data_IF_704538238494
#
_entry.id   IF_704538238494
#
_cell.length_a   1.000
_cell.length_b   1.000
_cell.length_c   1.000
_cell.angle_alpha   90.00
_cell.angle_beta   90.00
_cell.angle_gamma   90.00
#
_symmetry.space_group_name_H-M   'P 1'
#
loop_
_entity.id
_entity.type
_entity.pdbx_description
1 polymer ?
#
# COMPACT_ATOMS: atom_id res chain seq x y z
N UNK A 1 -19.96 -9.12 16.53
CA UNK A 1 -19.03 -8.80 15.10
C UNK A 1 -18.14 -7.59 14.92
N UNK A 2 -16.97 -7.62 14.63
CA UNK A 2 -15.68 -6.85 14.92
C UNK A 2 -16.12 -6.30 13.66
N UNK A 3 -15.53 -4.62 13.55
CA UNK A 3 -15.25 -4.03 12.69
C UNK A 3 -14.98 -4.32 11.24
N UNK A 4 -15.10 -3.61 10.06
CA UNK A 4 -14.32 -4.04 8.75
C UNK A 4 -14.38 -3.13 8.76
N UNK A 5 -12.66 -2.73 7.74
CA UNK A 5 -12.27 -1.59 7.70
C UNK A 5 -11.56 -1.81 5.66
N UNK A 6 -11.79 -0.31 5.30
CA UNK A 6 -11.08 -0.47 4.68
C UNK A 6 -9.95 -0.04 4.05
N UNK A 7 -8.52 -0.37 3.70
CA UNK A 7 -7.14 0.03 3.79
C UNK A 7 -6.71 -0.10 2.31
N UNK A 8 -6.28 1.10 1.89
CA UNK A 8 -5.61 1.55 0.85
C UNK A 8 -4.36 1.45 1.12
N UNK A 9 -3.30 0.51 0.59
CA UNK A 9 -2.05 0.00 0.75
C UNK A 9 -1.27 0.46 -0.23
N UNK A 10 -1.05 1.56 -0.10
CA UNK A 10 -0.12 2.56 -1.14
C UNK A 10 1.69 2.64 -1.08
N UNK A 11 1.94 2.62 -2.43
CA UNK A 11 3.27 2.36 -2.32
C UNK A 11 4.11 3.43 -1.58
N UNK A 12 4.18 4.34 -1.32
CA UNK A 12 4.48 5.68 -0.19
C UNK A 12 3.87 6.53 0.95
N UNK A 13 2.66 6.06 0.60
CA UNK A 13 1.73 6.27 2.17
C UNK A 13 0.42 5.41 2.03
N UNK A 14 -0.31 4.97 3.17
CA UNK A 14 -1.20 3.87 3.41
C UNK A 14 -2.51 4.93 3.69
N UNK A 15 -3.51 4.12 3.72
CA UNK A 15 -4.85 5.16 4.45
C UNK A 15 -5.55 4.20 5.05
N UNK A 16 -6.32 4.49 6.08
CA UNK A 16 -7.53 3.92 6.79
C UNK A 16 -8.88 4.64 6.67
N UNK A 17 -10.11 3.80 6.17
CA UNK A 17 -11.11 4.35 6.65
C UNK A 17 -12.11 3.33 6.71
N UNK A 18 -13.45 3.92 7.60
CA UNK A 18 -13.79 3.08 8.67
C UNK A 18 -16.12 3.84 7.80
N UNK A 19 -17.08 2.98 8.07
CA UNK A 19 -17.78 2.90 7.76
C UNK A 19 -18.51 3.99 9.27
N UNK A 20 -18.63 4.96 9.14
CA UNK A 20 -19.59 5.73 10.51
C UNK A 20 -21.05 6.31 9.53
N UNK A 21 -21.97 5.70 10.19
CA UNK A 21 -23.58 6.39 9.74
C UNK A 21 -23.47 6.46 8.10
N UNK A 22 -23.22 5.37 7.56
CA UNK A 22 -23.30 4.81 6.29
C UNK A 22 -22.13 5.34 5.55
N UNK A 23 -21.23 6.06 6.40
CA UNK A 23 -20.41 7.36 5.10
C UNK A 23 -19.13 6.49 5.47
N UNK A 24 -18.40 7.09 4.37
CA UNK A 24 -16.75 6.24 4.59
C UNK A 24 -16.04 7.55 5.24
N UNK A 25 -15.33 7.12 6.45
CA UNK A 25 -14.34 8.46 7.33
C UNK A 25 -13.05 7.91 7.23
N UNK A 26 -12.07 8.47 6.68
CA UNK A 26 -10.81 8.35 7.37
C UNK A 26 -10.25 8.98 8.62
N UNK A 27 -9.79 7.57 8.65
CA UNK A 27 -9.66 7.67 10.46
C UNK A 27 -7.78 8.19 10.24
N UNK A 28 -7.62 9.22 11.43
CA UNK A 28 -6.31 9.66 11.68
C UNK A 28 -5.50 8.76 12.11
N UNK A 29 -4.27 8.59 12.30
CA UNK A 29 -3.49 7.76 12.30
C UNK A 29 -3.15 8.69 13.86
N UNK A 30 -1.96 7.76 15.23
CA UNK A 30 -1.80 8.60 16.52
C UNK A 30 -0.68 9.10 16.41
N UNK A 31 -0.36 10.48 15.26
CA UNK A 31 0.50 11.19 14.87
C UNK A 31 -0.46 12.25 14.30
N UNK A 32 -1.77 12.05 14.17
CA UNK A 32 -3.27 12.88 14.01
C UNK A 32 -2.77 13.22 12.28
N UNK A 33 -2.86 12.25 11.51
CA UNK A 33 -2.31 12.50 10.13
C UNK A 33 -3.39 11.39 9.79
N UNK A 34 -3.83 11.62 8.47
CA UNK A 34 -5.09 11.17 7.33
C UNK A 34 -4.25 9.96 6.74
N UNK A 35 -3.12 10.20 6.12
CA UNK A 35 -1.99 9.34 5.83
C UNK A 35 -0.98 8.63 6.22
N UNK A 36 -0.46 7.44 6.71
CA UNK A 36 0.66 6.91 7.27
C UNK A 36 2.20 6.58 6.27
N UNK A 37 2.73 6.98 6.48
CA UNK A 37 4.01 6.44 5.45
C UNK A 37 3.88 5.25 5.10
N UNK A 38 4.30 4.42 4.18
CA UNK A 38 4.16 3.09 3.71
C UNK A 38 5.60 2.83 3.97
N UNK A 39 6.19 2.82 5.50
CA UNK A 39 8.05 2.26 5.91
C UNK A 39 7.59 1.73 7.03
N UNK A 40 8.59 0.76 7.19
CA UNK A 40 8.70 -0.25 8.46
C UNK A 40 10.19 0.22 8.71
N UNK A 41 10.47 -0.04 9.76
CA UNK A 41 12.05 -0.09 10.07
C UNK A 41 12.41 -0.58 11.43
N UNK A 42 13.55 -0.66 11.75
CA UNK A 42 14.36 -0.70 13.45
C UNK A 42 14.78 -0.06 13.72
N UNK A 43 15.19 0.44 14.96
CA UNK A 43 15.99 1.32 15.37
C UNK A 43 17.24 0.46 15.88
N UNK A 44 18.17 1.12 16.58
CA UNK A 44 19.33 0.46 16.78
C UNK A 44 19.22 -0.44 17.97
N UNK A 45 18.15 -0.05 18.87
CA UNK A 45 17.96 -0.88 20.05
C UNK A 45 16.75 -1.84 19.73
N UNK A 46 17.01 -2.04 18.07
CA UNK A 46 15.87 -3.15 17.85
C UNK A 46 14.39 -3.18 17.71
N UNK A 47 14.49 -1.90 18.08
CA UNK A 47 12.50 -1.46 18.11
C UNK A 47 11.90 -1.22 17.12
N UNK A 48 10.76 -1.76 16.64
CA UNK A 48 9.92 -2.07 15.41
C UNK A 48 9.50 -0.50 15.53
N UNK A 49 9.64 -0.01 14.18
CA UNK A 49 9.36 1.72 13.76
C UNK A 49 8.64 1.55 12.98
N UNK A 50 7.50 2.18 12.92
CA UNK A 50 6.49 2.14 11.43
C UNK A 50 5.78 3.23 11.28
N UNK A 51 5.68 3.85 10.16
CA UNK A 51 4.86 5.22 9.67
C UNK A 51 5.72 6.30 9.90
N UNK A 52 5.60 7.55 10.48
CA UNK A 52 6.38 8.37 10.69
C UNK A 52 7.59 8.01 11.07
N UNK A 53 7.42 7.56 12.47
CA UNK A 53 9.19 7.01 12.82
C UNK A 53 9.96 6.84 12.41
N UNK A 54 9.44 4.93 11.43
CA UNK A 54 10.42 4.78 10.49
C UNK A 54 10.96 5.74 9.31
N UNK A 55 9.63 6.62 8.65
CA UNK A 55 10.23 7.67 8.06
C UNK A 55 11.42 8.89 8.37
N UNK A 56 10.97 9.04 9.09
CA UNK A 56 12.18 9.86 9.99
C UNK A 56 13.75 9.34 10.30
N UNK A 57 13.74 8.11 10.55
CA UNK A 57 15.13 7.62 10.21
C UNK A 57 15.52 6.97 8.77
N UNK A 58 14.52 7.13 8.07
CA UNK A 58 15.10 6.56 6.50
C UNK A 58 16.45 7.72 6.23
N UNK A 59 16.84 8.56 6.09
CA UNK A 59 18.32 9.60 6.46
C UNK A 59 19.31 9.03 6.87
N UNK A 60 18.97 8.68 8.34
CA UNK A 60 20.32 8.62 9.58
C UNK A 60 20.03 7.01 9.66
N UNK A 61 19.49 6.02 9.04
CA UNK A 61 19.62 5.00 9.16
C UNK A 61 18.81 4.12 8.32
N UNK A 62 19.39 4.19 6.86
CA UNK A 62 18.58 3.62 5.56
C UNK A 62 18.92 2.30 5.64
N UNK A 63 19.51 1.47 5.70
CA UNK A 63 20.02 0.41 6.27
C UNK A 63 18.83 -0.79 6.87
N UNK A 64 18.27 -0.46 7.67
CA UNK A 64 17.48 -0.68 8.56
C UNK A 64 15.94 -0.16 8.77
N UNK A 65 16.18 0.81 7.73
CA UNK A 65 14.06 1.65 7.00
C UNK A 65 14.27 0.97 5.59
N UNK A 66 13.13 0.56 5.46
CA UNK A 66 12.25 -0.47 4.32
C UNK A 66 11.21 0.36 3.73
N UNK A 67 11.17 0.90 2.75
CA UNK A 67 10.13 2.00 2.11
C UNK A 67 10.10 1.21 0.36
N UNK A 68 8.80 1.42 -0.10
CA UNK A 68 8.77 0.81 -1.08
C UNK A 68 8.24 -0.57 -1.05
N UNK A 69 8.01 -1.37 -0.20
CA UNK A 69 7.16 -2.83 -0.25
C UNK A 69 6.74 -3.24 -0.73
N UNK A 70 5.82 -2.10 -1.28
CA UNK A 70 4.61 -2.80 -2.10
C UNK A 70 5.12 -2.92 -3.71
N UNK A 71 6.84 -2.73 -3.78
CA UNK A 71 7.08 -3.17 -5.29
C UNK A 71 7.91 -4.29 -5.40
N UNK A 72 8.14 -5.62 -4.11
CA UNK A 72 8.94 -6.31 -3.87
C UNK A 72 7.69 -7.50 -3.05
N UNK A 73 6.35 -6.91 -2.56
CA UNK A 73 5.62 -8.36 -2.47
C UNK A 73 4.92 -9.27 -3.44
N UNK A 74 5.26 -10.55 -2.66
CA UNK A 74 4.63 -11.49 -3.78
C UNK A 74 5.56 -11.47 -5.11
N UNK A 75 6.79 -11.04 -5.68
CA UNK A 75 7.85 -11.15 -6.17
C UNK A 75 9.02 -12.38 -6.18
N UNK A 76 9.11 -13.09 -7.34
CA UNK A 76 10.65 -13.73 -7.51
C UNK A 76 11.38 -12.24 -7.98
N UNK A 77 12.85 -12.77 -7.06
CA UNK A 77 14.47 -12.14 -7.61
C UNK A 77 14.13 -11.67 -8.80
N UNK A 78 14.10 -12.77 -10.32
CA UNK A 78 14.25 -12.19 -11.36
C UNK A 78 13.13 -11.33 -11.83
N UNK A 79 11.78 -11.42 -11.19
CA UNK A 79 11.13 -10.34 -12.04
C UNK A 79 11.01 -9.09 -11.54
N UNK A 80 12.02 -8.56 -10.75
CA UNK A 80 12.34 -7.29 -10.02
C UNK A 80 13.17 -6.49 -11.17
N UNK A 81 12.56 -5.19 -11.35
CA UNK A 81 13.41 -4.05 -12.73
C UNK A 81 14.44 -3.30 -11.69
N UNK A 82 15.01 -2.58 -12.11
CA UNK A 82 16.29 -2.30 -11.96
C UNK A 82 15.53 -1.02 -10.74
N UNK A 83 14.57 0.18 -10.92
CA UNK A 83 13.47 0.37 -9.91
C UNK A 83 13.15 0.21 -8.84
N UNK A 84 12.90 -1.45 -9.12
CA UNK A 84 12.18 -1.97 -8.03
C UNK A 84 13.87 -2.51 -7.09
N UNK A 85 14.97 -2.76 -7.83
CA UNK A 85 16.15 -2.92 -6.82
C UNK A 85 17.43 -1.89 -6.54
N UNK A 86 17.00 -0.67 -7.11
CA UNK A 86 17.06 0.77 -6.60
C UNK A 86 16.74 0.56 -4.72
N UNK A 87 16.62 0.21 -3.72
CA UNK A 87 16.36 0.67 -2.83
C UNK A 87 17.78 0.78 -2.00
N UNK A 88 17.63 1.75 -0.98
CA UNK A 88 18.71 2.16 0.01
C UNK A 88 19.12 1.06 0.94
N UNK A 89 18.43 -0.15 1.01
CA UNK A 89 18.13 -0.94 1.90
C UNK A 89 18.73 -2.71 1.34
N UNK A 90 19.41 -3.99 1.74
CA UNK A 90 19.49 -4.82 0.75
C UNK A 90 18.25 -5.41 0.86
N UNK A 91 18.59 -6.17 -0.38
CA UNK A 91 17.72 -7.16 -0.53
C UNK A 91 18.32 -8.53 -1.58
N UNK A 92 17.45 -9.54 -1.40
CA UNK A 92 18.49 -10.69 -1.82
C UNK A 92 17.62 -11.69 -2.29
N UNK A 93 18.00 -12.64 -3.02
CA UNK A 93 17.35 -13.87 -3.34
C UNK A 93 17.14 -14.87 -2.26
N UNK A 94 16.05 -16.20 -1.33
CA UNK A 94 17.13 -17.19 -1.16
C UNK A 94 16.70 -17.98 -1.65
N UNK A 95 17.15 -19.17 -1.53
CA UNK A 95 17.30 -20.36 -2.60
C UNK A 95 16.21 -21.47 -3.09
N UNK A 96 15.08 -20.28 -2.65
CA UNK A 96 13.85 -20.64 -3.77
C UNK A 96 13.53 -19.32 -4.72
N UNK A 97 14.32 -18.18 -5.14
CA UNK A 97 14.43 -17.36 -5.96
C UNK A 97 13.51 -16.35 -4.98
N UNK A 98 12.73 -16.27 -4.23
CA UNK A 98 12.13 -14.87 -3.42
C UNK A 98 12.83 -14.17 -2.74
N UNK A 99 12.44 -12.94 -2.95
CA UNK A 99 12.74 -11.59 -2.38
C UNK A 99 13.06 -11.83 -1.01
N UNK A 100 14.00 -11.59 0.10
CA UNK A 100 14.38 -11.30 1.51
C UNK A 100 14.67 -9.85 1.22
N UNK A 101 14.52 -9.37 2.65
CA UNK A 101 14.80 -7.63 3.21
C UNK A 101 15.60 -8.05 4.05
N UNK A 102 17.01 -8.10 4.02
CA UNK A 102 18.09 -8.62 4.83
C UNK A 102 17.89 -6.56 6.14
N UNK A 103 17.60 -7.15 7.24
CA UNK A 103 17.76 -6.17 8.84
C UNK A 103 18.88 -6.24 9.34
N UNK A 104 20.16 -5.71 8.90
CA UNK A 104 21.48 -5.71 9.76
C UNK A 104 21.17 -5.59 11.64
N UNK A 105 20.28 -4.33 12.30
CA UNK A 105 19.65 -4.10 13.16
C UNK A 105 19.09 -5.37 13.80
N UNK A 106 18.66 -6.48 13.10
CA UNK A 106 17.99 -7.28 13.92
C UNK A 106 18.55 -8.68 13.48
N UNK A 107 19.42 -8.79 12.74
CA UNK A 107 20.43 -9.95 12.34
C UNK A 107 19.13 -10.95 11.66
N UNK A 108 18.02 -10.58 10.95
CA UNK A 108 17.53 -10.96 9.95
C UNK A 108 17.09 -11.00 8.81
N UNK A 109 16.48 -12.20 8.21
CA UNK A 109 16.07 -11.80 6.82
C UNK A 109 14.63 -11.54 6.82
N UNK A 110 14.01 -10.74 6.37
CA UNK A 110 12.35 -10.72 6.64
C UNK A 110 11.55 -10.97 4.73
N UNK A 111 10.37 -11.83 4.84
CA UNK A 111 9.73 -11.58 3.64
C UNK A 111 9.01 -10.39 3.26
N UNK A 112 8.79 -9.39 2.36
CA UNK A 112 8.06 -7.83 1.81
C UNK A 112 6.44 -8.84 2.97
N UNK A 113 6.08 -9.35 2.72
CA UNK A 113 4.67 -9.67 3.52
C UNK A 113 4.92 -8.98 5.26
N UNK A 114 6.15 -10.12 5.92
CA UNK A 114 6.12 -9.55 7.05
C UNK A 114 6.29 -8.03 7.73
N UNK A 115 7.17 -7.28 6.31
CA UNK A 115 7.14 -5.99 6.80
C UNK A 115 5.81 -5.13 6.50
N UNK A 116 5.41 -6.00 5.69
CA UNK A 116 3.99 -4.88 5.57
C UNK A 116 2.49 -5.26 6.67
N UNK A 117 2.85 -6.56 6.54
CA UNK A 117 1.99 -7.20 8.26
C UNK A 117 2.20 -5.94 9.47
N UNK A 118 3.71 -5.93 9.48
CA UNK A 118 3.54 -4.15 10.51
C UNK A 118 3.65 -2.84 10.36
N UNK A 119 3.24 -2.64 9.24
CA UNK A 119 2.29 -1.40 8.61
C UNK A 119 0.62 -1.91 8.44
N UNK A 120 0.20 -2.81 8.34
CA UNK A 120 -1.22 -3.06 8.54
C UNK A 120 -1.49 -3.28 9.90
N UNK A 121 -0.64 -3.87 10.17
CA UNK A 121 -1.19 -3.52 11.97
C UNK A 121 -1.30 -2.51 13.12
N UNK A 122 -0.22 -1.55 12.65
CA UNK A 122 -0.40 0.10 12.79
C UNK A 122 -1.44 0.53 12.51
N UNK A 123 -1.85 0.51 11.15
CA UNK A 123 -2.98 0.92 10.35
C UNK A 123 -4.53 0.70 11.66
N UNK A 124 -4.38 -0.93 12.00
CA UNK A 124 -5.45 -1.30 12.59
C UNK A 124 -4.93 -0.67 13.89
N UNK A 125 -4.38 -1.14 14.43
CA UNK A 125 -4.04 -0.58 15.95
C UNK A 125 -4.55 1.19 15.81
N UNK A 126 -4.27 2.00 15.23
CA UNK A 126 -4.49 3.55 14.91
C UNK A 126 -6.13 3.47 14.81
N UNK A 127 -6.94 2.21 14.51
CA UNK A 127 -8.17 2.71 13.65
C UNK A 127 -8.93 1.44 15.35
N UNK A 128 -8.46 1.00 15.58
CA UNK A 128 -9.18 0.61 17.45
C UNK A 128 -9.32 1.66 18.29
N UNK A 129 -8.11 2.45 18.11
CA UNK A 129 -7.91 3.31 19.10
C UNK A 129 -9.22 4.15 18.83
N UNK A 130 -9.15 4.50 17.71
CA UNK A 130 -10.33 5.44 17.18
C UNK A 130 -11.66 5.34 17.44
N UNK A 131 -11.84 3.78 16.82
CA UNK A 131 -13.04 3.36 17.24
C UNK A 131 -13.06 3.08 18.54
N UNK A 132 -12.44 2.65 19.29
CA UNK A 132 -12.82 2.29 21.26
C UNK A 132 -12.82 1.03 20.75
N UNK A 133 -13.23 0.04 19.43
CA UNK A 133 -13.36 -1.42 19.51
C UNK A 133 -12.35 -1.96 18.39
N UNK A 134 -12.41 -3.57 18.38
CA UNK A 134 -11.39 -4.09 18.14
C UNK A 134 -11.90 -4.26 16.20
N UNK A 135 -10.79 -4.50 15.55
CA UNK A 135 -10.82 -4.26 13.94
C UNK A 135 -10.46 -5.68 13.65
N UNK A 136 -11.78 -6.18 12.94
CA UNK A 136 -11.62 -8.09 12.89
C UNK A 136 -11.28 -8.00 11.62
N UNK A 137 -11.63 -7.35 10.70
CA UNK A 137 -11.18 -8.06 9.11
C UNK A 137 -11.04 -6.33 8.45
N UNK A 138 -10.83 -6.38 6.98
CA UNK A 138 -10.27 -5.55 5.90
C UNK A 138 -10.38 -6.14 4.04
N UNK A 139 -11.25 -5.25 4.03
CA UNK A 139 -10.82 -4.69 2.00
C UNK A 139 -9.56 -4.27 1.71
N UNK A 140 -8.37 -4.53 1.11
CA UNK A 140 -7.35 -3.81 1.25
C UNK A 140 -7.54 -3.87 -0.19
N UNK A 141 -6.98 -2.84 -0.94
CA UNK A 141 -6.95 -2.11 -2.49
C UNK A 141 -5.22 -2.64 -2.78
N UNK A 142 -5.31 -3.26 -4.18
CA UNK A 142 -4.05 -3.22 -5.11
C UNK A 142 -4.15 -2.90 -6.68
N UNK A 143 -3.31 -2.63 -6.92
CA UNK A 143 -2.86 -2.23 -8.30
C UNK A 143 -3.65 -3.17 -9.39
N UNK A 144 -4.47 -2.82 -10.14
CA UNK A 144 -4.84 -4.26 -11.43
C UNK A 144 -3.98 -4.84 -11.84
N UNK A 145 -2.97 -4.09 -11.85
CA UNK A 145 -1.70 -5.69 -12.72
C UNK A 145 -1.52 -6.31 -11.99
N UNK A 146 -1.53 -6.22 -10.69
CA UNK A 146 -1.23 -7.10 -9.25
C UNK A 146 -1.36 -8.47 -9.80
N UNK A 147 -0.50 -9.75 -10.06
CA UNK A 147 -1.11 -10.95 -10.19
C UNK A 147 -1.40 -11.60 -8.91
N UNK A 148 -1.74 -12.89 -8.69
CA UNK A 148 -2.23 -13.91 -8.39
C UNK A 148 -1.11 -14.10 -7.25
N UNK A 149 0.11 -14.63 -7.21
CA UNK A 149 1.20 -14.23 -6.42
C UNK A 149 1.37 -12.85 -5.50
N UNK A 150 1.41 -11.41 -6.08
CA UNK A 150 1.05 -10.22 -5.55
C UNK A 150 -0.26 -10.50 -4.68
N UNK A 151 -1.03 -10.73 -5.05
CA UNK A 151 -2.84 -10.63 -4.62
C UNK A 151 -2.75 -11.37 -3.56
N UNK A 152 -1.99 -12.40 -3.53
CA UNK A 152 -2.01 -13.56 -2.51
C UNK A 152 -0.87 -13.10 -1.25
N UNK A 153 0.43 -12.77 -1.72
CA UNK A 153 1.08 -12.00 -0.83
C UNK A 153 0.55 -10.64 0.26
N UNK A 154 -0.36 -10.36 -0.67
CA UNK A 154 -1.14 -8.77 0.15
C UNK A 154 -2.18 -9.81 1.30
N UNK A 155 -3.13 -10.60 0.78
CA UNK A 155 -3.74 -11.68 1.63
C UNK A 155 -2.92 -11.96 3.19
N UNK A 156 -1.78 -12.59 2.55
CA UNK A 156 -0.97 -13.22 4.17
C UNK A 156 -0.44 -11.96 4.48
N UNK A 157 0.00 -11.14 4.24
CA UNK A 157 0.58 -9.58 5.05
C UNK A 157 -0.77 -9.56 5.76
N UNK A 158 -1.69 -9.51 5.14
CA UNK A 158 -2.91 -9.10 6.45
C UNK A 158 -3.06 -10.54 7.31
N UNK A 159 -3.65 -11.15 6.89
CA UNK A 159 -3.56 -12.42 8.01
C UNK A 159 -2.49 -12.42 8.74
N UNK A 160 -1.10 -12.28 8.46
CA UNK A 160 0.07 -11.90 9.54
C UNK A 160 -0.38 -10.82 10.57
N UNK A 161 -1.05 -10.12 10.04
CA UNK A 161 -1.15 -8.89 10.85
C UNK A 161 -2.48 -8.81 11.98
N UNK A 162 -3.31 -10.51 11.74
CA UNK A 162 -4.54 -10.52 12.22
C UNK A 162 -5.50 -10.50 11.95
N UNK A 163 -5.45 -10.06 10.68
CA UNK A 163 -6.49 -9.24 10.19
C UNK A 163 -7.34 -10.66 9.44
N UNK A 164 -8.82 -11.31 9.17
CA UNK A 164 -9.58 -11.60 8.08
C UNK A 164 -9.60 -10.56 6.84
N UNK A 165 -9.11 -11.19 5.53
CA UNK A 165 -9.24 -10.56 4.44
C UNK A 165 -10.55 -10.94 3.99
N UNK A 166 -11.48 -9.93 4.18
CA UNK A 166 -12.59 -10.34 3.12
C UNK A 166 -12.77 -9.92 1.63
N UNK A 167 -11.80 -9.07 1.28
CA UNK A 167 -11.68 -8.96 -0.27
C UNK A 167 -10.56 -8.03 -0.49
N UNK A 168 -9.56 -8.78 -1.34
CA UNK A 168 -8.76 -7.74 -2.05
C UNK A 168 -9.25 -7.31 -3.56
N UNK A 169 -9.07 -5.49 -3.67
CA UNK A 169 -9.76 -5.03 -4.95
C UNK A 169 -9.05 -4.31 -5.76
N UNK A 170 -9.24 -3.56 -6.86
CA UNK A 170 -8.41 -2.93 -7.34
C UNK A 170 -8.24 -1.50 -7.12
N UNK A 171 -7.32 -0.99 -6.91
CA UNK A 171 -7.66 0.83 -6.29
C UNK A 171 -8.21 1.55 -7.77
N UNK A 172 -7.96 1.26 -8.98
CA UNK A 172 -9.11 2.03 -10.15
C UNK A 172 -10.35 1.72 -10.03
N UNK A 173 -11.18 0.41 -9.35
CA UNK A 173 -11.88 -0.08 -8.73
C UNK A 173 -12.61 0.42 -7.41
N UNK A 174 -11.95 0.92 -6.86
CA UNK A 174 -12.07 1.84 -5.40
C UNK A 174 -12.43 2.90 -5.69
N UNK A 175 -11.30 3.61 -6.48
CA UNK A 175 -11.42 5.20 -6.84
C UNK A 175 -12.84 5.33 -7.53
N UNK A 176 -12.90 4.70 -8.56
CA UNK A 176 -14.77 4.46 -9.43
C UNK A 176 -15.54 4.44 -8.30
N UNK A 177 -15.51 3.64 -7.45
CA UNK A 177 -16.45 3.31 -6.56
C UNK A 177 -16.79 4.53 -5.68
N UNK A 178 -16.17 5.11 -5.20
CA UNK A 178 -15.99 6.24 -4.14
C UNK A 178 -16.23 7.25 -5.13
N UNK A 179 -16.17 7.88 -6.67
CA UNK A 179 -16.52 8.83 -6.96
C UNK A 179 -18.13 9.15 -7.41
N UNK A 180 -18.42 7.48 -6.91
CA UNK A 180 -20.24 7.25 -6.94
C UNK A 180 -20.86 7.46 -8.40
N UNK A 181 -20.27 6.50 -9.15
CA UNK A 181 -20.01 6.36 -10.79
C UNK A 181 -21.75 5.54 -10.40
N UNK A 182 -22.43 5.61 -11.60
CA UNK A 182 -23.98 5.02 -11.30
C UNK A 182 -23.67 3.89 -11.99
N UNK A 183 -24.01 2.50 -11.16
CA UNK A 183 -24.06 1.37 -11.29
C UNK A 183 -24.84 1.10 -12.53
N UNK A 184 -25.91 1.56 -12.55
CA UNK A 184 -27.15 1.49 -13.10
C UNK A 184 -27.00 1.73 -15.09
N UNK A 185 -26.05 2.41 -14.97
CA UNK A 185 -25.55 3.23 -16.47
C UNK A 185 -24.56 2.74 -16.86
N UNK A 186 -24.32 2.07 -18.16
CA UNK A 186 -23.23 1.36 -18.75
C UNK A 186 -22.61 2.63 -19.47
N UNK A 187 -21.07 2.87 -19.19
CA UNK A 187 -19.98 4.05 -18.95
C UNK A 187 -18.97 3.22 -19.16
N UNK A 188 -17.85 4.10 -19.81
CA UNK A 188 -16.49 3.73 -19.97
C UNK A 188 -15.42 5.12 -19.38
N UNK A 189 -14.91 4.80 -18.56
CA UNK A 189 -14.24 5.67 -17.56
C UNK A 189 -12.72 5.32 -17.07
N UNK A 190 -12.07 6.58 -17.18
CA UNK A 190 -10.78 6.73 -17.38
C UNK A 190 -10.22 6.80 -15.65
N UNK A 191 -9.05 5.94 -15.00
CA UNK A 191 -9.20 6.22 -13.68
C UNK A 191 -7.35 6.74 -14.15
N UNK A 192 -7.12 7.91 -13.52
CA UNK A 192 -5.65 8.14 -13.42
C UNK A 192 -5.40 8.47 -11.64
N UNK A 193 -3.97 7.46 -11.35
CA UNK A 193 -3.68 6.90 -10.09
C UNK A 193 -2.52 7.99 -10.38
N UNK A 194 -2.45 9.32 -9.63
CA UNK A 194 -0.72 9.51 -9.59
C UNK A 194 -0.29 9.76 -8.06
N UNK A 195 0.70 8.24 -7.75
CA UNK A 195 0.85 7.86 -6.34
C UNK A 195 1.89 8.49 -6.43
N UNK A 196 2.91 9.03 -4.90
CA UNK A 196 4.29 9.14 -4.60
C UNK A 196 5.57 8.17 -5.06
N UNK A 197 4.87 7.24 -5.66
CA UNK A 197 5.86 6.34 -6.46
C UNK A 197 5.41 5.40 -7.66
N UNK A 198 4.00 5.49 -8.11
CA UNK A 198 3.92 4.95 -9.68
C UNK A 198 2.58 6.14 -9.94
N UNK A 199 2.50 5.25 -11.31
CA UNK A 199 1.80 6.53 -11.85
C UNK A 199 0.75 5.17 -12.89
N UNK A 200 -0.24 5.05 -12.60
CA UNK A 200 -1.22 4.03 -13.09
C UNK A 200 -2.37 4.54 -13.71
N UNK A 201 -3.25 4.63 -15.63
CA UNK A 201 -4.03 4.82 -15.99
C UNK A 201 -4.83 3.33 -16.32
N UNK A 202 -5.94 3.56 -15.83
CA UNK A 202 -6.70 1.72 -15.94
C UNK A 202 -8.35 2.74 -16.67
N UNK A 203 -8.63 1.72 -17.98
CA UNK A 203 -9.70 2.16 -18.78
C UNK A 203 -10.59 0.70 -18.14
N UNK A 204 -11.63 1.39 -17.25
CA UNK A 204 -12.84 1.01 -16.99
C UNK A 204 -14.10 0.67 -17.89
N UNK A 205 -14.70 -0.03 -17.64
CA UNK A 205 -16.05 -0.49 -18.10
C UNK A 205 -16.83 -0.85 -16.87
N UNK A 206 -18.05 -0.41 -16.30
CA UNK A 206 -19.32 -0.26 -15.59
C UNK A 206 -20.42 -0.62 -16.82
N UNK A 207 -20.82 -1.83 -16.22
CA UNK A 207 -22.13 -2.37 -16.91
C UNK A 207 -22.64 -3.17 -15.77
N UNK A 208 -24.14 -2.97 -15.61
CA UNK A 208 -24.86 -3.67 -14.93
C UNK A 208 -24.41 -4.05 -13.19
N UNK A 209 -24.11 -3.19 -12.46
CA UNK A 209 -23.18 -3.36 -11.65
C UNK A 209 -21.97 -3.42 -11.22
N UNK A 210 -21.40 -4.20 -12.62
CA UNK A 210 -20.07 -4.50 -12.42
C UNK A 210 -18.52 -3.59 -13.23
N UNK A 211 -17.93 -3.78 -12.89
CA UNK A 211 -16.74 -2.86 -12.80
C UNK A 211 -15.78 -3.49 -13.24
N UNK A 212 -15.50 -3.74 -14.61
CA UNK A 212 -14.57 -4.66 -15.55
C UNK A 212 -13.61 -3.63 -15.46
N UNK A 213 -12.31 -4.07 -15.52
CA UNK A 213 -11.06 -3.20 -15.68
C UNK A 213 -10.54 -3.34 -17.10
N UNK A 214 -10.45 -2.93 -18.10
CA UNK A 214 -10.15 -3.72 -19.81
C UNK A 214 -8.73 -3.28 -19.94
N UNK A 215 -8.48 -2.39 -19.94
CA UNK A 215 -7.22 -2.24 -19.78
C UNK A 215 -6.09 -1.26 -18.27
N UNK A 216 -5.09 -1.13 -18.28
CA UNK A 216 -4.30 -0.71 -17.29
C UNK A 216 -2.94 -0.78 -17.95
N UNK A 217 -1.94 0.59 -17.86
CA UNK A 217 -0.80 0.85 -18.24
C UNK A 217 -0.24 2.03 -16.90
N UNK A 218 0.89 1.54 -16.68
CA UNK A 218 1.43 2.44 -16.06
C UNK A 218 3.08 2.58 -15.97
N UNK A 219 3.51 3.35 -15.29
CA UNK A 219 5.12 3.45 -15.00
C UNK A 219 5.38 3.40 -13.48
N UNK A 220 6.48 2.75 -13.22
CA UNK A 220 7.09 2.69 -11.85
C UNK A 220 8.70 2.92 -12.49
N UNK A 221 9.79 4.19 -12.30
CA UNK A 221 9.07 5.32 -10.93
C UNK A 221 8.50 6.57 -11.08
N UNK A 222 7.50 6.54 -11.37
CA UNK A 222 6.69 7.83 -11.52
C UNK A 222 6.54 8.49 -10.03
N UNK A 223 6.97 9.70 -9.47
CA UNK A 223 6.79 10.64 -8.21
C UNK A 223 6.01 12.13 -8.88
N UNK A 224 5.48 12.43 -7.61
CA UNK A 224 5.24 13.93 -7.76
C UNK A 224 6.26 14.82 -8.26
N UNK A 225 7.52 14.24 -8.00
CA UNK A 225 8.70 15.13 -8.41
C UNK A 225 8.98 15.34 -9.32
N UNK A 226 8.68 14.25 -10.60
CA UNK A 226 8.59 14.62 -11.98
C UNK A 226 7.73 14.93 -12.65
N UNK A 227 6.76 15.63 -11.73
CA UNK A 227 5.76 16.38 -12.59
C UNK A 227 6.13 17.63 -12.13
N UNK A 228 7.34 18.14 -11.72
CA UNK A 228 7.52 19.78 -11.18
C UNK A 228 6.62 20.36 -12.65
N UNK A 229 5.63 20.94 -12.30
CA UNK A 229 5.28 22.11 -13.41
C UNK A 229 6.53 23.24 -13.73
N UNK A 230 6.83 23.38 -14.80
CA UNK A 230 7.73 24.30 -14.64
C UNK A 230 6.62 25.51 -14.23
N UNK A 231 7.89 26.49 -13.85
CA UNK A 231 7.32 27.87 -12.80
C UNK A 231 7.00 28.87 -13.92
N UNK A 232 6.08 28.58 -14.04
CA UNK A 232 5.54 30.17 -15.31
C UNK A 232 5.61 30.81 -14.47
N UNK A 233 7.12 32.07 -14.23
CA UNK A 233 7.53 33.30 -14.17
C UNK A 233 6.44 34.07 -15.02
N UNK A 234 5.52 34.43 -14.75
CA UNK A 234 4.99 36.16 -14.80
C UNK A 234 5.83 36.73 -14.59
N UNK A 235 6.17 37.47 -15.87
CA UNK A 235 6.75 38.60 -16.44
C UNK A 235 5.83 40.04 -15.85
#
# INVERSE_FOLDING_TARGET
>A
MGRIVGIDLGTTNSVLAVLEGGRPVVVANAEGLRTTPSVVGFSREKELLVGQAARRQLVLNPRDSFANLKRLIGRQWQELDEASQAVAYTIRANDLGQVRVVCPATEREYAPEELVACLLRKLVDDAASYLGEEVEAAVITVPAYFDDSQRQATRDAGRLAGLAIERILNEPTAAALAYGFDRSRSQTVLVFDLGGGTFDVSLLRIANGVFDVKATSGDTPVSYTHLTLPTIRWV
#
